data_IF_713153774295
#
_entry.id   IF_713153774295
#
_cell.length_a   1.000
_cell.length_b   1.000
_cell.length_c   1.000
_cell.angle_alpha   90.00
_cell.angle_beta   90.00
_cell.angle_gamma   90.00
#
_symmetry.space_group_name_H-M   'P 1'
#
loop_
_entity.id
_entity.type
_entity.pdbx_description
1 polymer ?
#
# COMPACT_ATOMS: atom_id res chain seq x y z
N UNK A 1 -47.15 53.25 5.79
CA UNK A 1 -45.73 53.49 5.95
C UNK A 1 -45.75 52.02 6.91
N UNK A 2 -44.39 51.29 6.78
CA UNK A 2 -44.17 50.23 7.44
C UNK A 2 -43.44 50.97 8.34
N UNK A 3 -43.69 51.23 10.27
CA UNK A 3 -43.18 51.36 11.32
C UNK A 3 -42.04 50.72 11.47
N UNK A 4 -41.09 51.37 11.93
CA UNK A 4 -39.82 51.07 12.67
C UNK A 4 -39.49 49.56 13.24
N UNK A 5 -40.89 49.54 14.19
CA UNK A 5 -40.96 48.68 15.32
C UNK A 5 -41.45 47.78 14.61
N UNK A 6 -41.96 47.46 13.08
CA UNK A 6 -42.82 46.04 12.62
C UNK A 6 -41.48 45.49 12.09
N UNK A 7 -40.62 46.58 11.51
CA UNK A 7 -39.34 46.02 10.62
C UNK A 7 -38.09 45.54 11.80
N UNK A 8 -37.90 46.13 13.15
CA UNK A 8 -37.15 45.26 14.35
C UNK A 8 -38.20 44.07 14.63
N UNK A 9 -39.23 43.59 14.38
CA UNK A 9 -40.16 42.74 15.17
C UNK A 9 -39.69 41.37 14.13
N UNK A 10 -39.41 41.65 12.61
CA UNK A 10 -39.30 40.81 11.14
C UNK A 10 -37.72 40.33 11.37
N UNK A 11 -37.06 41.59 12.05
CA UNK A 11 -35.51 41.28 11.51
C UNK A 11 -35.05 39.98 12.90
N UNK A 12 -35.86 40.52 14.15
CA UNK A 12 -35.42 39.59 15.24
C UNK A 12 -36.54 37.96 15.00
N UNK A 13 -37.78 38.00 14.59
CA UNK A 13 -38.01 36.29 14.13
C UNK A 13 -36.58 35.77 13.13
N UNK A 14 -36.57 36.60 11.93
CA UNK A 14 -35.70 35.94 11.37
C UNK A 14 -34.79 35.85 11.21
N UNK A 15 -33.57 36.58 12.54
CA UNK A 15 -31.96 36.13 13.02
C UNK A 15 -32.25 35.02 13.50
N UNK A 16 -33.21 33.90 13.99
CA UNK A 16 -33.41 32.41 14.76
C UNK A 16 -33.38 31.99 13.78
N UNK A 17 -34.05 31.89 12.63
CA UNK A 17 -33.91 30.94 11.50
C UNK A 17 -32.66 31.00 10.59
N UNK A 18 -32.21 32.49 10.47
CA UNK A 18 -30.95 32.06 9.65
C UNK A 18 -29.94 31.21 10.69
N UNK A 19 -29.71 31.84 11.85
CA UNK A 19 -28.85 30.72 12.91
C UNK A 19 -28.43 29.35 12.64
N UNK A 20 -30.36 29.04 12.68
CA UNK A 20 -31.00 27.47 12.65
C UNK A 20 -30.38 26.58 11.14
N UNK A 21 -30.42 27.78 9.97
CA UNK A 21 -29.91 27.46 9.10
C UNK A 21 -28.68 27.11 8.55
N UNK A 22 -27.88 28.09 9.39
CA UNK A 22 -26.35 27.58 9.63
C UNK A 22 -25.76 26.45 10.40
N UNK A 23 -26.71 26.34 11.50
CA UNK A 23 -26.11 25.11 12.43
C UNK A 23 -26.83 23.97 11.34
N UNK A 24 -27.34 23.84 10.69
CA UNK A 24 -28.32 22.38 9.78
C UNK A 24 -26.73 22.53 8.46
N UNK A 25 -26.34 23.76 7.91
CA UNK A 25 -25.25 23.35 7.33
C UNK A 25 -24.10 22.87 7.69
N UNK A 26 -23.78 23.32 8.68
CA UNK A 26 -22.46 22.72 9.39
C UNK A 26 -22.94 21.27 10.23
N UNK A 27 -24.02 20.79 10.31
CA UNK A 27 -24.11 19.75 10.88
C UNK A 27 -24.27 18.35 9.87
N UNK A 28 -24.51 19.10 8.47
CA UNK A 28 -24.61 18.45 7.29
C UNK A 28 -22.73 17.95 6.72
N UNK A 29 -22.18 19.49 6.66
CA UNK A 29 -21.08 19.32 6.46
C UNK A 29 -19.89 18.29 7.31
N UNK A 30 -20.58 18.20 8.40
CA UNK A 30 -19.84 17.47 9.83
C UNK A 30 -20.09 15.54 9.24
N UNK A 31 -21.48 16.01 8.78
CA UNK A 31 -21.91 14.23 8.43
C UNK A 31 -21.60 13.60 7.31
N UNK A 32 -21.13 14.72 6.00
CA UNK A 32 -20.43 14.18 4.91
C UNK A 32 -19.28 13.83 5.29
N UNK A 33 -18.42 14.58 5.90
CA UNK A 33 -16.96 14.64 6.23
C UNK A 33 -16.46 13.17 6.92
N UNK A 34 -17.62 12.99 7.90
CA UNK A 34 -17.88 11.05 8.50
C UNK A 34 -18.02 10.40 7.46
N UNK A 35 -18.83 10.73 6.64
CA UNK A 35 -19.12 9.44 5.38
C UNK A 35 -17.64 9.54 4.50
N UNK A 36 -17.08 10.30 4.37
CA UNK A 36 -15.90 10.43 3.93
C UNK A 36 -14.75 9.50 4.08
N UNK A 37 -14.71 10.17 5.47
CA UNK A 37 -13.29 9.03 6.35
C UNK A 37 -13.92 7.85 6.53
N UNK A 38 -15.07 7.17 7.02
CA UNK A 38 -16.16 5.91 6.45
C UNK A 38 -15.30 5.25 5.42
N UNK A 39 -15.82 5.81 4.18
CA UNK A 39 -15.15 5.49 2.61
C UNK A 39 -13.87 5.08 3.14
N UNK A 40 -12.94 5.90 3.01
CA UNK A 40 -11.86 6.06 3.10
C UNK A 40 -11.25 4.98 3.78
N UNK A 41 -11.53 4.65 5.45
CA UNK A 41 -10.77 3.73 5.83
C UNK A 41 -11.14 2.08 5.53
N UNK A 42 -12.78 2.05 4.99
CA UNK A 42 -12.86 1.04 3.89
C UNK A 42 -11.98 0.78 2.99
N UNK A 43 -11.78 1.62 2.12
CA UNK A 43 -11.22 1.87 1.07
C UNK A 43 -9.73 0.94 1.04
N UNK A 44 -8.75 1.89 2.48
CA UNK A 44 -7.27 1.25 3.09
C UNK A 44 -7.43 -0.46 3.68
N UNK A 45 -8.32 -0.68 4.45
CA UNK A 45 -8.99 -2.13 4.58
C UNK A 45 -8.96 -2.99 3.70
N UNK A 46 -9.33 -2.88 2.65
CA UNK A 46 -9.92 -3.48 1.30
C UNK A 46 -8.54 -3.74 0.90
N UNK A 47 -7.82 -2.62 0.85
CA UNK A 47 -6.04 -2.67 0.01
C UNK A 47 -5.23 -3.55 1.21
N UNK A 48 -5.24 -3.18 1.57
CA UNK A 48 -4.89 -4.24 2.71
C UNK A 48 -5.29 -5.15 2.92
N UNK A 49 -5.92 -5.78 2.74
CA UNK A 49 -6.29 -7.57 2.89
C UNK A 49 -6.01 -7.80 1.26
N UNK A 50 -6.12 -6.82 -0.10
CA UNK A 50 -5.94 -7.73 -1.09
C UNK A 50 -4.32 -7.50 -1.25
N UNK A 51 -3.36 -6.71 0.14
CA UNK A 51 -1.87 -7.21 -0.24
C UNK A 51 -2.16 -8.46 0.24
N UNK A 52 -2.44 -8.24 1.56
CA UNK A 52 -2.26 -9.34 2.69
C UNK A 52 -2.55 -11.16 1.63
N UNK A 53 -3.82 -11.14 0.43
CA UNK A 53 -4.14 -12.39 0.00
C UNK A 53 -3.11 -12.21 -0.86
N UNK A 54 -2.30 -11.86 -1.54
CA UNK A 54 -1.62 -11.51 -2.55
C UNK A 54 0.07 -12.08 -2.32
N UNK A 55 0.13 -11.75 -1.14
CA UNK A 55 1.53 -11.99 -0.30
C UNK A 55 1.12 -13.49 0.34
N UNK A 56 -0.14 -14.19 0.41
CA UNK A 56 -0.21 -15.38 0.49
C UNK A 56 -0.02 -16.05 -0.58
N UNK A 57 -1.01 -15.72 -1.59
CA UNK A 57 -0.75 -16.62 -2.83
C UNK A 57 0.64 -16.78 -3.22
N UNK A 58 1.55 -15.90 -3.22
CA UNK A 58 3.10 -15.87 -3.27
C UNK A 58 3.66 -16.83 -2.90
N UNK A 59 3.58 -16.42 -1.25
CA UNK A 59 3.92 -18.11 -0.52
C UNK A 59 3.96 -19.22 -0.59
N UNK A 60 2.73 -18.94 -1.19
CA UNK A 60 1.78 -20.52 -1.85
C UNK A 60 2.37 -21.06 -2.90
N UNK A 61 2.98 -20.26 -3.81
CA UNK A 61 3.09 -20.31 -5.29
C UNK A 61 5.40 -20.94 -4.61
N UNK A 62 5.55 -20.21 -3.83
CA UNK A 62 7.37 -20.70 -3.77
C UNK A 62 6.97 -21.82 -2.21
N UNK A 63 6.46 -22.36 -1.65
CA UNK A 63 6.20 -23.72 -0.86
C UNK A 63 5.90 -24.69 -1.75
N UNK A 64 5.03 -24.50 -3.04
CA UNK A 64 4.96 -25.14 -4.19
C UNK A 64 6.36 -25.79 -5.15
N UNK A 65 7.20 -24.66 -4.80
CA UNK A 65 8.62 -24.73 -5.81
C UNK A 65 9.79 -25.76 -4.85
N UNK A 66 9.03 -25.77 -3.54
CA UNK A 66 9.77 -26.61 -2.76
C UNK A 66 10.76 -25.66 -1.67
N UNK A 67 10.28 -24.61 -1.44
CA UNK A 67 10.80 -23.54 -0.43
C UNK A 67 10.34 -23.84 0.62
N UNK A 68 11.08 -23.52 2.08
CA UNK A 68 10.38 -22.99 3.32
C UNK A 68 10.17 -21.96 3.39
N UNK A 69 8.95 -21.37 3.19
CA UNK A 69 8.58 -19.76 3.11
C UNK A 69 8.14 -19.43 4.50
N UNK A 70 9.26 -18.50 5.04
CA UNK A 70 8.41 -17.08 6.08
C UNK A 70 7.72 -16.45 5.95
N UNK A 71 6.31 -15.84 6.12
CA UNK A 71 5.65 -14.73 5.85
C UNK A 71 6.71 -13.47 6.10
N UNK A 72 7.01 -13.10 6.47
CA UNK A 72 7.99 -11.72 6.98
C UNK A 72 7.15 -10.34 7.01
N UNK A 73 6.54 -10.07 5.69
CA UNK A 73 5.37 -9.02 6.01
C UNK A 73 4.17 -9.00 6.81
N UNK A 74 3.75 -10.43 6.85
CA UNK A 74 2.47 -10.84 7.75
C UNK A 74 3.00 -10.38 9.24
N UNK A 75 4.38 -11.45 9.36
CA UNK A 75 4.57 -11.23 10.80
C UNK A 75 5.64 -10.07 11.32
N UNK A 76 6.12 -8.76 10.35
CA UNK A 76 6.42 -7.94 10.85
C UNK A 76 5.84 -6.53 10.60
N UNK A 77 4.81 -6.42 9.58
CA UNK A 77 4.05 -5.72 9.14
C UNK A 77 5.18 -4.56 8.81
N UNK A 78 4.88 -3.21 9.24
CA UNK A 78 5.84 -1.86 8.51
C UNK A 78 7.45 -2.00 9.22
N UNK A 79 7.49 -2.86 9.80
CA UNK A 79 9.25 -2.84 9.69
C UNK A 79 9.71 -3.78 8.97
N UNK A 80 9.07 -4.93 8.24
CA UNK A 80 9.47 -5.69 7.26
C UNK A 80 10.44 -4.99 6.30
N UNK A 81 10.54 -3.32 5.89
CA UNK A 81 11.50 -3.07 5.06
C UNK A 81 11.11 -3.78 3.81
N UNK A 82 9.79 -3.98 3.26
CA UNK A 82 9.79 -4.12 1.52
C UNK A 82 10.32 -5.88 1.93
N UNK A 83 10.73 -6.68 2.32
CA UNK A 83 10.59 -7.88 2.14
C UNK A 83 9.29 -8.56 2.89
N UNK A 84 8.56 -8.81 2.12
CA UNK A 84 7.73 -9.62 2.41
C UNK A 84 7.68 -11.10 2.63
N UNK A 85 8.58 -12.33 1.71
CA UNK A 85 8.77 -13.38 2.32
C UNK A 85 10.35 -13.74 2.21
N UNK A 86 10.66 -14.97 2.74
CA UNK A 86 11.88 -15.10 3.43
C UNK A 86 12.04 -15.98 2.96
N UNK A 87 12.50 -17.29 1.62
CA UNK A 87 13.01 -18.49 1.02
C UNK A 87 13.49 -18.84 1.50
N UNK A 88 13.60 -20.26 1.96
CA UNK A 88 14.57 -21.01 2.54
C UNK A 88 14.65 -22.61 1.30
N UNK A 89 16.18 -22.93 1.28
CA UNK A 89 16.60 -24.55 1.22
C UNK A 89 17.66 -25.02 1.35
N UNK A 90 17.63 -26.10 2.22
CA UNK A 90 18.59 -26.71 2.55
C UNK A 90 18.89 -25.95 4.21
N UNK A 91 18.23 -24.99 4.79
CA UNK A 91 18.58 -24.24 5.82
C UNK A 91 18.89 -22.93 5.78
N UNK A 92 19.17 -22.39 4.09
CA UNK A 92 19.81 -21.52 3.64
C UNK A 92 19.19 -20.60 2.82
N UNK A 93 19.10 -19.00 3.18
CA UNK A 93 17.85 -18.26 2.29
C UNK A 93 18.46 -18.57 0.91
N UNK A 94 17.54 -18.22 0.42
CA UNK A 94 18.09 -18.54 -1.30
C UNK A 94 17.10 -17.27 -2.04
N UNK A 95 16.24 -16.94 -1.54
CA UNK A 95 15.24 -15.65 -1.63
C UNK A 95 14.41 -15.15 -1.27
N UNK A 96 15.01 -13.54 -1.30
CA UNK A 96 13.84 -12.17 -0.77
C UNK A 96 13.26 -11.89 -1.79
N UNK A 97 11.60 -11.66 -1.60
CA UNK A 97 10.86 -11.26 -2.09
C UNK A 97 9.72 -10.20 -1.49
N UNK A 98 9.75 -9.35 -2.64
CA UNK A 98 8.67 -8.72 -2.75
C UNK A 98 7.35 -8.77 -3.14
N UNK A 99 6.65 -8.87 -3.00
CA UNK A 99 5.08 -9.21 -3.15
C UNK A 99 3.90 -7.68 -3.69
N UNK A 100 4.02 -7.12 -5.08
CA UNK A 100 3.02 -6.15 -4.96
C UNK A 100 1.91 -6.76 -5.80
N UNK A 101 0.71 -6.46 -5.40
CA UNK A 101 -0.42 -6.60 -6.03
C UNK A 101 -1.34 -5.14 -6.69
N UNK A 102 -0.42 -3.99 -7.09
CA UNK A 102 -1.31 -2.55 -7.32
C UNK A 102 -1.73 -2.93 -8.33
N UNK A 103 -2.77 -1.89 -8.57
CA UNK A 103 -3.99 -2.17 -9.51
C UNK A 103 -3.54 -1.04 -10.74
N UNK A 104 -2.82 -0.12 -10.38
CA UNK A 104 -2.34 0.86 -11.37
C UNK A 104 -1.14 0.59 -12.36
N UNK A 105 -1.65 0.47 -13.64
CA UNK A 105 -1.04 0.37 -14.88
C UNK A 105 0.33 1.38 -14.62
N UNK A 106 1.99 0.83 -15.06
CA UNK A 106 2.81 1.33 -14.46
C UNK A 106 2.84 2.05 -13.20
N UNK A 107 2.68 1.64 -12.20
CA UNK A 107 2.76 1.71 -10.76
C UNK A 107 4.20 1.28 -10.25
N UNK A 108 4.92 0.64 -10.47
CA UNK A 108 5.76 -0.11 -10.45
C UNK A 108 6.79 0.88 -11.15
N UNK A 109 8.13 1.72 -10.45
CA UNK A 109 9.24 2.48 -11.29
C UNK A 109 10.29 1.62 -10.63
N UNK A 110 11.26 2.38 -11.26
CA UNK A 110 13.04 1.47 -10.88
C UNK A 110 13.36 1.84 -9.28
N UNK A 111 12.52 3.40 -8.55
CA UNK A 111 12.87 3.22 -7.64
C UNK A 111 12.07 2.34 -6.68
N UNK A 112 11.15 2.11 -6.81
CA UNK A 112 10.60 1.70 -6.20
C UNK A 112 11.76 -0.51 -6.13
N UNK A 113 11.46 -0.37 -6.90
CA UNK A 113 12.36 -1.88 -7.37
C UNK A 113 13.49 -1.68 -6.38
N UNK A 114 14.69 -0.14 -6.84
CA UNK A 114 16.02 0.23 -5.62
C UNK A 114 15.66 0.46 -4.19
N UNK A 115 14.34 0.98 -3.89
CA UNK A 115 14.28 0.51 -2.41
C UNK A 115 14.58 -0.66 -1.79
N UNK A 116 13.49 -2.00 -2.58
CA UNK A 116 13.37 -3.32 -2.29
C UNK A 116 14.94 -3.80 -2.45
N UNK A 117 15.69 -3.50 -3.39
CA UNK A 117 17.21 -3.64 -3.63
C UNK A 117 17.87 -3.46 -2.03
N UNK A 118 17.97 -2.38 -2.39
CA UNK A 118 18.69 -2.08 -1.17
C UNK A 118 17.96 -2.04 0.39
N UNK A 119 16.89 -2.78 0.46
CA UNK A 119 16.76 -3.29 2.09
C UNK A 119 16.93 -4.45 2.05
N UNK A 120 16.97 -5.47 0.80
CA UNK A 120 17.05 -6.12 0.89
C UNK A 120 18.77 -6.84 0.70
N UNK A 121 19.92 -6.12 0.63
CA UNK A 121 20.73 -6.28 0.86
C UNK A 121 21.78 -5.43 2.00
N UNK A 122 20.70 -4.83 2.53
CA UNK A 122 20.98 -4.35 3.97
C UNK A 122 20.82 -5.23 4.77
N UNK A 123 19.20 -6.26 4.91
CA UNK A 123 18.93 -7.10 5.31
C UNK A 123 19.96 -8.66 5.48
N UNK A 124 20.53 -8.72 4.00
CA UNK A 124 21.72 -9.72 3.75
C UNK A 124 22.68 -9.45 4.15
N UNK A 125 23.52 -8.17 4.96
CA UNK A 125 24.83 -7.63 5.63
C UNK A 125 24.37 -7.95 6.99
N UNK A 126 23.35 -7.51 7.51
CA UNK A 126 23.16 -7.53 8.83
C UNK A 126 22.94 -9.21 9.35
N UNK A 127 22.83 -10.21 8.33
CA UNK A 127 22.39 -11.38 8.92
C UNK A 127 23.45 -12.17 8.50
N UNK A 128 24.57 -11.55 8.13
CA UNK A 128 25.98 -12.14 7.52
C UNK A 128 25.92 -13.17 6.41
N UNK A 129 24.70 -13.24 5.40
CA UNK A 129 24.41 -13.92 4.46
C UNK A 129 25.51 -13.78 3.19
N UNK A 130 25.71 -14.44 2.21
CA UNK A 130 26.68 -14.38 1.10
C UNK A 130 25.76 -13.91 -0.09
N UNK A 131 25.89 -12.90 -0.13
CA UNK A 131 25.27 -12.04 -0.80
C UNK A 131 24.86 -12.81 -2.42
N UNK A 132 25.74 -13.47 -3.14
CA UNK A 132 25.87 -14.10 -4.23
C UNK A 132 24.86 -15.52 -4.06
N UNK A 133 24.57 -15.46 -2.95
CA UNK A 133 23.75 -17.21 -2.62
C UNK A 133 21.89 -16.52 -2.72
N UNK A 134 22.07 -15.41 -2.72
CA UNK A 134 20.37 -14.55 -2.76
C UNK A 134 19.74 -14.08 -3.80
N UNK A 135 18.57 -14.49 -4.32
CA UNK A 135 18.60 -13.79 -5.73
C UNK A 135 17.32 -13.34 -4.76
N UNK A 136 16.92 -11.92 -5.82
CA UNK A 136 16.34 -11.04 -5.28
C UNK A 136 15.08 -11.42 -5.72
N UNK A 137 13.64 -11.07 -5.57
CA UNK A 137 12.31 -11.06 -6.38
C UNK A 137 11.26 -10.40 -6.24
N UNK A 138 10.92 -9.85 -7.21
CA UNK A 138 9.37 -9.01 -7.50
C UNK A 138 8.63 -9.67 -7.91
N UNK A 139 7.51 -10.02 -7.25
CA UNK A 139 6.28 -10.55 -7.51
C UNK A 139 5.47 -10.11 -7.51
N UNK A 140 4.31 -10.33 -9.15
CA UNK A 140 3.37 -8.71 -9.74
C UNK A 140 2.47 -9.93 -10.31
N UNK A 141 0.90 -9.17 -10.19
CA UNK A 141 -0.08 -10.21 -10.82
C UNK A 141 -0.05 -10.23 -12.28
N UNK A 142 1.25 -9.45 -13.38
CA UNK A 142 1.26 -9.38 -14.50
C UNK A 142 1.98 -7.94 -14.75
N UNK A 143 2.72 -8.22 -15.88
CA UNK A 143 3.42 -7.32 -16.38
C UNK A 143 2.94 -5.57 -16.82
N UNK A 144 1.91 -5.13 -16.84
CA UNK A 144 1.05 -3.99 -17.19
C UNK A 144 1.51 -2.82 -15.86
N UNK A 145 1.63 -3.46 -14.87
CA UNK A 145 1.91 -2.85 -13.70
C UNK A 145 3.35 -2.28 -13.08
N UNK A 146 4.08 -2.44 -14.00
CA UNK A 146 5.47 -2.44 -14.46
C UNK A 146 5.60 -1.03 -15.02
N UNK A 147 6.32 0.05 -14.76
CA UNK A 147 7.20 0.99 -15.91
C UNK A 147 8.06 0.14 -16.55
N UNK A 148 8.43 0.83 -17.87
CA UNK A 148 9.89 0.52 -18.37
C UNK A 148 10.80 0.90 -17.56
N UNK A 149 10.47 1.75 -16.71
CA UNK A 149 12.27 1.72 -16.40
C UNK A 149 12.46 0.98 -14.78
N UNK A 150 11.05 0.22 -14.47
CA UNK A 150 11.35 -1.15 -13.29
C UNK A 150 11.90 -2.01 -14.27
N UNK A 151 11.52 -2.15 -15.55
CA UNK A 151 12.02 -3.49 -16.53
C UNK A 151 13.08 -3.24 -16.82
N UNK A 152 13.54 -1.81 -16.85
CA UNK A 152 15.09 -2.04 -17.05
C UNK A 152 16.24 -2.27 -16.01
N UNK A 153 15.61 -1.68 -14.54
CA UNK A 153 16.23 -2.19 -13.66
C UNK A 153 16.26 -3.64 -13.67
N UNK A 154 15.07 -4.12 -13.64
CA UNK A 154 14.61 -5.85 -13.61
C UNK A 154 16.02 -6.53 -14.71
N UNK A 155 16.38 -6.00 -15.74
CA UNK A 155 17.08 -6.46 -17.08
C UNK A 155 18.56 -6.63 -16.43
N UNK A 156 19.02 -5.63 -16.08
CA UNK A 156 20.19 -5.03 -15.23
C UNK A 156 20.63 -6.23 -14.04
N UNK A 157 21.73 -6.69 -14.12
CA UNK A 157 22.53 -7.80 -13.62
C UNK A 157 23.57 -7.47 -12.85
N UNK A 158 23.52 -5.78 -12.39
CA UNK A 158 23.94 -5.30 -11.15
C UNK A 158 23.38 -5.50 -9.92
N UNK A 159 21.93 -5.45 -10.20
CA UNK A 159 21.09 -5.39 -8.99
C UNK A 159 20.55 -6.43 -8.72
N UNK A 160 20.54 -7.53 -9.69
CA UNK A 160 20.09 -9.29 -9.64
C UNK A 160 19.01 -9.31 -8.86
N UNK A 161 17.79 -8.47 -9.35
CA UNK A 161 16.64 -8.10 -8.90
C UNK A 161 15.86 -8.49 -10.37
N UNK A 162 14.88 -9.71 -10.26
CA UNK A 162 13.93 -9.75 -11.01
C UNK A 162 12.74 -9.85 -10.98
N UNK A 163 11.70 -9.89 -11.88
CA UNK A 163 10.48 -9.84 -11.58
C UNK A 163 10.07 -11.01 -11.87
N UNK A 164 8.94 -11.29 -10.93
CA UNK A 164 7.80 -13.24 -11.98
C UNK A 164 6.15 -12.71 -11.67
N UNK A 165 6.04 -13.03 -12.48
CA UNK A 165 4.57 -13.19 -12.52
C UNK A 165 4.02 -14.56 -12.19
N UNK A 166 3.31 -14.00 -10.83
CA UNK A 166 2.35 -14.84 -9.89
C UNK A 166 1.03 -14.51 -9.82
#
# INVERSE_FOLDING_TARGET
MISTSQILSQLSTLFPLLLLILVIEIFFKKLSAQVKKRRYTNLMEKNRLKGLAYEIKCGKYYEEQGYDVEYYGINKGKKDAGIDLICRKENQIKLLVQCKNHKGIKSINHENVKVFHSNAIKFIDLNNIEKQLVKLKYAVPNQNILDNSAIKVFQDRYYNCRYEII
#
